data_IF_401731715417
#
_entry.id   IF_401731715417
#
_cell.length_a   1.000
_cell.length_b   1.000
_cell.length_c   1.000
_cell.angle_alpha   90.00
_cell.angle_beta   90.00
_cell.angle_gamma   90.00
#
_symmetry.space_group_name_H-M   'P 1'
#
loop_
_entity.id
_entity.type
_entity.pdbx_description
1 polymer ?
#
# COMPACT_ATOMS: atom_id res chain seq x y z
N UNK A 1 -10.10 13.74 13.18
CA UNK A 1 -9.19 14.27 12.82
C UNK A 1 -8.68 14.30 11.25
N UNK A 2 -8.07 15.64 10.78
CA UNK A 2 -7.93 15.61 9.68
C UNK A 2 -7.38 14.04 9.19
N UNK A 3 -7.67 14.04 8.08
CA UNK A 3 -7.15 12.57 7.36
C UNK A 3 -5.71 12.27 6.98
N UNK A 4 -4.94 11.66 6.88
CA UNK A 4 -3.78 11.50 6.55
C UNK A 4 -3.41 10.62 5.82
N UNK A 5 -2.30 10.63 4.95
CA UNK A 5 -1.71 10.15 3.45
C UNK A 5 -1.15 9.10 3.95
N UNK A 6 -0.46 7.95 3.17
CA UNK A 6 0.07 7.08 3.79
C UNK A 6 1.24 6.91 2.13
N UNK A 7 2.59 7.14 2.33
CA UNK A 7 3.56 6.20 1.34
C UNK A 7 4.36 5.34 1.71
N UNK A 8 4.37 4.46 0.80
CA UNK A 8 4.69 2.84 1.26
C UNK A 8 6.17 2.98 0.51
N UNK A 9 7.02 2.96 0.60
CA UNK A 9 8.36 3.18 -0.17
C UNK A 9 9.75 2.41 1.18
N UNK A 10 10.79 1.72 0.58
CA UNK A 10 11.39 1.09 1.41
C UNK A 10 13.01 2.67 1.55
N UNK A 11 12.74 3.31 0.52
CA UNK A 11 14.12 4.46 -0.07
C UNK A 11 13.75 5.40 -0.42
N UNK A 12 12.34 5.77 -1.22
CA UNK A 12 12.27 7.07 -1.63
C UNK A 12 10.87 7.92 -0.19
N UNK A 13 11.27 9.33 -0.47
CA UNK A 13 10.08 10.02 0.05
C UNK A 13 9.05 11.24 -0.80
N UNK A 14 8.05 10.99 -0.29
CA UNK A 14 7.16 11.81 -1.15
C UNK A 14 7.50 12.98 -1.17
N UNK A 15 7.27 13.93 -2.20
CA UNK A 15 7.34 15.45 -2.49
C UNK A 15 5.55 15.93 -1.91
N UNK A 16 5.66 16.56 -1.25
CA UNK A 16 4.58 17.37 -0.21
C UNK A 16 4.77 17.02 1.00
N UNK A 17 3.37 17.92 1.99
CA UNK A 17 3.41 17.65 3.25
C UNK A 17 1.81 16.67 3.34
N UNK A 18 1.71 15.80 4.81
CA UNK A 18 0.84 15.28 5.23
C UNK A 18 0.87 14.10 5.00
N UNK A 19 1.79 13.80 4.23
CA UNK A 19 2.17 11.99 4.34
C UNK A 19 2.81 11.46 5.32
N UNK A 20 2.15 10.19 5.78
CA UNK A 20 2.97 9.36 7.08
C UNK A 20 3.65 8.26 5.72
N UNK A 21 5.16 8.28 6.03
CA UNK A 21 5.97 7.41 5.37
C UNK A 21 6.16 5.92 5.70
N UNK A 22 6.06 4.76 5.43
CA UNK A 22 6.28 3.49 5.63
C UNK A 22 7.02 2.82 4.88
N UNK A 23 8.21 1.89 5.66
CA UNK A 23 9.27 1.25 4.93
C UNK A 23 9.07 -0.19 4.39
N UNK A 24 7.97 -0.86 5.26
CA UNK A 24 7.50 -2.20 5.38
C UNK A 24 6.61 -2.53 5.40
N UNK A 25 5.88 -3.75 5.03
CA UNK A 25 4.84 -4.62 5.18
C UNK A 25 4.36 -4.14 6.65
N UNK A 26 5.24 -4.61 7.91
CA UNK A 26 4.79 -4.23 9.33
C UNK A 26 4.20 -3.16 9.56
N UNK A 27 5.32 -1.99 8.91
CA UNK A 27 4.98 -0.54 9.20
C UNK A 27 3.60 -0.48 8.97
N UNK A 28 3.58 -0.70 7.31
CA UNK A 28 2.23 -0.12 6.72
C UNK A 28 0.95 -0.97 7.48
N UNK A 29 0.77 -2.09 7.80
CA UNK A 29 -0.09 -2.82 8.87
C UNK A 29 -0.41 -1.95 10.10
N UNK A 30 0.68 -1.55 10.84
CA UNK A 30 0.33 -0.97 12.04
C UNK A 30 0.44 0.84 12.19
N UNK A 31 0.74 1.07 10.94
CA UNK A 31 -0.05 2.64 11.02
C UNK A 31 -1.42 2.33 10.49
N UNK A 32 -1.52 1.39 9.40
CA UNK A 32 -3.24 1.61 9.65
C UNK A 32 -4.49 1.02 10.66
N UNK A 33 -3.52 -0.09 11.33
CA UNK A 33 -4.41 -0.05 12.78
C UNK A 33 -4.54 0.27 13.45
N UNK A 34 -3.30 1.16 13.99
CA UNK A 34 -3.43 2.62 14.81
C UNK A 34 -4.02 3.88 14.68
N UNK A 35 -3.29 4.27 12.92
CA UNK A 35 -4.36 5.42 12.89
C UNK A 35 -6.12 5.27 11.92
N UNK A 36 -6.23 4.03 11.67
CA UNK A 36 -7.44 3.87 10.92
C UNK A 36 -6.85 3.86 9.22
N UNK A 37 -8.20 3.28 8.30
CA UNK A 37 -8.08 3.89 7.29
C UNK A 37 -7.17 5.22 6.39
N UNK A 38 -5.81 5.32 5.80
CA UNK A 38 -5.60 6.68 5.15
C UNK A 38 -6.89 7.02 4.40
N UNK A 39 -6.71 8.85 4.41
CA UNK A 39 -7.71 9.39 2.47
C UNK A 39 -6.92 8.59 1.60
N UNK A 40 -5.46 8.33 1.47
CA UNK A 40 -4.72 7.89 0.10
C UNK A 40 -3.84 7.27 0.42
N UNK A 41 -3.42 6.47 -0.84
CA UNK A 41 -1.91 5.39 -0.08
C UNK A 41 -1.54 5.66 -1.56
N UNK A 42 0.09 5.54 -1.79
CA UNK A 42 1.21 5.34 -2.65
C UNK A 42 1.42 4.13 -2.10
N UNK A 43 1.70 3.45 -3.15
CA UNK A 43 2.63 2.22 -3.31
C UNK A 43 4.18 2.42 -4.02
N UNK A 44 4.86 1.62 -3.52
CA UNK A 44 6.03 1.27 -4.18
C UNK A 44 5.64 -0.26 -4.12
N UNK A 45 6.32 -1.01 -5.23
CA UNK A 45 6.25 -2.66 -5.18
C UNK A 45 7.46 -3.37 -4.43
N UNK A 46 8.08 -2.87 -4.74
CA UNK A 46 9.60 -3.26 -4.25
C UNK A 46 10.18 -2.83 -2.73
N UNK A 47 10.42 -3.80 -1.58
CA UNK A 47 10.39 -3.08 -0.66
C UNK A 47 11.83 -4.00 0.02
N UNK A 48 12.83 -3.85 -0.57
CA UNK A 48 13.96 -4.90 -0.16
C UNK A 48 13.59 -6.76 -0.30
N UNK A 49 15.34 -6.49 0.69
CA UNK A 49 15.52 -7.92 0.97
C UNK A 49 16.14 -8.42 2.02
N UNK A 50 15.48 -9.23 2.57
CA UNK A 50 15.86 -9.82 3.73
C UNK A 50 17.61 -10.28 3.82
N UNK A 51 18.47 -9.97 4.34
CA UNK A 51 19.83 -10.48 3.85
C UNK A 51 20.18 -11.29 4.46
N UNK A 52 19.55 -11.69 5.80
CA UNK A 52 19.87 -13.06 6.66
C UNK A 52 18.89 -14.33 6.86
N UNK A 53 17.77 -13.77 6.17
CA UNK A 53 16.91 -14.91 5.76
C UNK A 53 17.44 -15.40 4.16
N UNK A 54 17.95 -13.99 3.58
CA UNK A 54 18.45 -14.56 1.63
C UNK A 54 17.12 -14.53 1.19
N UNK A 55 16.00 -13.67 1.12
CA UNK A 55 15.11 -13.67 0.49
C UNK A 55 13.88 -12.58 0.61
N UNK A 56 13.37 -12.45 -0.52
CA UNK A 56 12.23 -10.67 -0.90
C UNK A 56 11.69 -10.47 0.43
N UNK A 57 11.66 -9.10 0.80
CA UNK A 57 10.88 -8.82 1.75
C UNK A 57 8.92 -8.63 1.26
N UNK A 58 8.00 -8.64 2.00
CA UNK A 58 7.18 -8.76 1.72
C UNK A 58 6.66 -7.18 0.74
N UNK A 59 6.19 -7.40 -0.27
CA UNK A 59 5.84 -6.68 -1.30
C UNK A 59 4.86 -5.46 -1.04
N UNK A 60 4.92 -4.16 -1.96
CA UNK A 60 3.68 -3.62 -2.09
C UNK A 60 2.29 -4.09 -2.45
N UNK A 61 2.66 -5.22 -3.07
CA UNK A 61 1.45 -6.02 -3.19
C UNK A 61 0.98 -6.68 -2.16
N UNK A 62 1.88 -7.25 -1.70
CA UNK A 62 1.63 -8.30 -0.03
C UNK A 62 0.58 -7.00 0.53
N UNK A 63 1.01 -5.82 0.52
CA UNK A 63 -0.08 -4.89 1.12
C UNK A 63 -1.00 -4.59 0.61
N UNK A 64 -1.39 -4.32 -0.68
CA UNK A 64 -2.91 -4.25 -1.32
C UNK A 64 -3.50 -5.45 -0.72
N UNK A 65 -2.78 -7.07 -0.88
CA UNK A 65 -3.15 -7.63 -0.44
C UNK A 65 -4.26 -7.87 0.62
N UNK A 66 -3.33 -7.22 1.74
CA UNK A 66 -3.89 -7.26 3.28
C UNK A 66 -5.11 -6.71 3.30
N UNK A 67 -5.05 -4.94 2.57
CA UNK A 67 -6.24 -4.76 2.36
C UNK A 67 -7.35 -5.14 2.51
N UNK A 68 -7.44 -5.98 1.22
CA UNK A 68 -8.62 -6.53 0.22
C UNK A 68 -8.99 -7.89 1.54
N UNK A 69 -7.70 -8.53 1.92
CA UNK A 69 -8.20 -9.51 3.07
C UNK A 69 -9.40 -8.89 4.63
N UNK A 70 -8.73 -7.56 4.96
CA UNK A 70 -9.33 -7.16 5.64
C UNK A 70 -10.56 -6.15 5.70
N UNK A 71 -10.87 -6.39 4.00
CA UNK A 71 -12.24 -5.96 3.71
C UNK A 71 -12.23 -4.33 3.80
N UNK A 72 -10.88 -3.40 3.95
CA UNK A 72 -10.78 -2.03 3.25
C UNK A 72 -10.65 -1.67 2.44
N UNK A 73 -11.92 -1.54 1.75
CA UNK A 73 -11.73 -0.62 0.61
C UNK A 73 -11.63 1.01 0.32
N UNK A 74 -9.95 0.98 -0.19
CA UNK A 74 -9.46 2.60 -0.85
C UNK A 74 -9.58 2.73 -1.83
N UNK A 75 -10.27 3.88 -1.91
CA UNK A 75 -10.52 5.00 -3.13
C UNK A 75 -9.59 5.54 -3.62
N UNK A 76 -8.75 6.07 -3.08
CA UNK A 76 -7.88 7.17 -3.56
C UNK A 76 -6.43 6.24 -3.63
N UNK A 77 -5.75 6.08 -4.63
CA UNK A 77 -4.33 5.37 -4.53
C UNK A 77 -3.70 5.61 -6.00
N UNK A 78 -2.53 5.66 -5.91
CA UNK A 78 -1.62 5.67 -6.57
C UNK A 78 -0.34 4.18 -6.54
N UNK A 79 0.02 4.27 -7.81
CA UNK A 79 1.47 3.12 -7.77
C UNK A 79 2.89 4.29 -8.29
N UNK A 80 3.36 4.04 -7.39
CA UNK A 80 4.96 4.70 -7.52
C UNK A 80 5.93 4.09 -8.15
N UNK A 81 5.71 2.77 -8.11
CA UNK A 81 6.66 1.79 -8.91
C UNK A 81 7.78 2.01 -9.92
N UNK A 82 8.70 1.63 -9.98
CA UNK A 82 9.69 1.08 -11.35
C UNK A 82 9.23 0.10 -11.71
N UNK A 83 8.75 -0.90 -11.03
CA UNK A 83 8.63 -2.17 -11.47
C UNK A 83 6.72 -2.18 -12.16
N UNK A 84 6.63 -2.43 -13.77
CA UNK A 84 5.90 -2.56 -14.09
C UNK A 84 4.64 -3.65 -14.03
N UNK A 85 5.12 -4.56 -14.02
CA UNK A 85 4.07 -5.90 -13.39
C UNK A 85 3.83 -5.55 -12.31
N UNK A 86 4.77 -5.41 -11.11
CA UNK A 86 4.54 -5.32 -10.10
C UNK A 86 3.10 -4.37 -9.79
N UNK A 87 3.62 -3.20 -10.37
CA UNK A 87 2.53 -2.08 -10.44
C UNK A 87 1.33 -2.31 -10.80
N UNK A 88 1.36 -2.93 -12.04
CA UNK A 88 -0.50 -3.49 -12.83
C UNK A 88 -0.73 -4.44 -11.88
N UNK A 89 -0.04 -5.57 -10.73
CA UNK A 89 -0.68 -6.33 -10.38
C UNK A 89 -1.33 -5.64 -8.82
N UNK A 90 -0.84 -4.67 -8.19
CA UNK A 90 -1.28 -3.78 -7.37
C UNK A 90 -2.69 -2.45 -7.78
N UNK A 91 -2.82 -2.20 -8.99
CA UNK A 91 -3.56 -1.40 -9.72
C UNK A 91 -4.54 -2.47 -9.90
N UNK A 92 -4.51 -3.39 -10.60
CA UNK A 92 -5.10 -4.54 -10.87
C UNK A 92 -6.23 -5.40 -9.61
N UNK A 93 -5.50 -4.90 -8.70
CA UNK A 93 -6.29 -6.61 -7.36
C UNK A 93 -7.13 -5.19 -6.63
N UNK A 94 -6.44 -4.00 -6.65
CA UNK A 94 -7.35 -3.20 -5.80
C UNK A 94 -8.71 -2.08 -6.43
N UNK A 95 -8.56 -1.61 -7.54
CA UNK A 95 -9.97 -1.74 -8.86
C UNK A 95 -10.66 -2.58 -8.69
N UNK A 96 -10.37 -4.14 -8.84
CA UNK A 96 -11.52 -4.88 -8.63
C UNK A 96 -11.68 -4.99 -7.67
N UNK A 97 -11.56 -4.99 -6.30
CA UNK A 97 -11.87 -5.21 -5.06
C UNK A 97 -13.06 -3.73 -5.06
N UNK A 98 -12.61 -2.36 -5.72
CA UNK A 98 -13.82 -1.20 -5.27
C UNK A 98 -14.96 -1.80 -6.33
N UNK A 99 -14.53 -2.61 -7.38
CA UNK A 99 -15.92 -2.78 -8.54
C UNK A 99 -16.75 -3.82 -8.04
N UNK A 100 -16.29 -4.36 -7.13
CA UNK A 100 -16.88 -5.89 -6.41
C UNK A 100 -17.93 -5.21 -5.54
N UNK A 101 -16.76 -4.51 -4.13
CA UNK A 101 -17.80 -3.40 -3.02
C UNK A 101 -18.75 -2.36 -3.37
N UNK A 102 -18.97 -2.35 -4.92
CA UNK A 102 -19.63 -1.34 -6.02
C UNK A 102 -20.89 -2.37 -6.25
N UNK A 103 -20.42 -3.16 -6.61
CA UNK A 103 -21.48 -4.06 -7.11
C UNK A 103 -22.63 -4.71 -5.67
N UNK A 104 -21.87 -4.73 -4.65
CA UNK A 104 -22.73 -5.42 -3.45
C UNK A 104 -23.55 -4.00 -2.64
N UNK A 105 -23.52 -2.57 -2.71
CA UNK A 105 -24.28 -1.85 -2.86
C UNK A 105 -25.44 -1.70 -3.66
#
# INVERSE_FOLDING_TARGET
MPGYKLYLDDIRNPKGEGWVVVRSFEEFVATIEALGLPEEISFDHDLGWDQEQNCELKSGYDCAKWLVEQDLAIENFNVHSANPVGAENIRSLLQNFLKFKQNLR
#
